data_IF_143008870705
#
_entry.id   IF_143008870705
#
_cell.length_a   1.000
_cell.length_b   1.000
_cell.length_c   1.000
_cell.angle_alpha   90.00
_cell.angle_beta   90.00
_cell.angle_gamma   90.00
#
_symmetry.space_group_name_H-M   'P 1'
#
loop_
_entity.id
_entity.type
_entity.pdbx_description
1 polymer ?
#
# COMPACT_ATOMS: atom_id res chain seq x y z
N UNK A 1 55.32 36.90 -41.36
CA UNK A 1 54.45 37.09 -39.32
C UNK A 1 53.72 37.78 -39.03
N UNK A 2 52.33 37.60 -39.27
CA UNK A 2 51.25 38.17 -39.24
C UNK A 2 50.96 39.13 -38.01
N UNK A 3 51.48 40.42 -37.54
CA UNK A 3 51.80 40.52 -36.46
C UNK A 3 50.02 41.21 -36.05
N UNK A 4 49.50 41.49 -36.73
CA UNK A 4 47.56 41.73 -36.73
C UNK A 4 46.74 40.47 -36.43
N UNK A 5 47.58 39.57 -36.55
CA UNK A 5 46.89 38.29 -35.84
C UNK A 5 46.92 37.59 -34.81
N UNK A 6 48.55 37.99 -34.69
CA UNK A 6 49.11 37.35 -33.30
C UNK A 6 48.52 38.85 -31.81
N UNK A 7 48.41 40.09 -32.54
CA UNK A 7 47.46 41.14 -31.47
C UNK A 7 46.06 40.38 -31.10
N UNK A 8 45.05 40.04 -32.58
CA UNK A 8 44.30 40.10 -32.73
C UNK A 8 43.44 39.08 -31.71
N UNK A 9 44.41 37.61 -31.54
CA UNK A 9 44.70 36.23 -30.78
C UNK A 9 44.54 36.48 -29.42
N UNK A 10 45.75 37.47 -28.87
CA UNK A 10 46.08 37.99 -27.29
C UNK A 10 44.99 38.97 -27.09
N UNK A 11 44.28 39.30 -28.08
CA UNK A 11 43.23 40.46 -26.84
C UNK A 11 42.02 39.39 -27.15
N UNK A 12 41.57 38.67 -28.09
CA UNK A 12 40.00 37.91 -27.66
C UNK A 12 41.07 36.58 -27.31
N UNK A 13 41.35 35.99 -26.83
CA UNK A 13 42.03 34.99 -25.60
C UNK A 13 42.05 35.88 -24.56
N UNK A 14 42.57 36.90 -24.48
CA UNK A 14 42.85 37.66 -22.83
C UNK A 14 41.93 38.04 -22.44
N UNK A 15 40.82 38.33 -23.22
CA UNK A 15 39.30 39.11 -22.96
C UNK A 15 38.79 37.69 -22.67
N UNK A 16 38.62 36.73 -22.89
CA UNK A 16 37.94 35.61 -22.98
C UNK A 16 38.48 34.83 -21.44
N UNK A 17 39.67 34.93 -21.42
CA UNK A 17 40.26 34.92 -20.16
C UNK A 17 40.15 35.58 -19.03
N UNK A 18 39.90 36.67 -19.18
CA UNK A 18 39.26 37.65 -18.37
C UNK A 18 37.62 37.23 -18.01
N UNK A 19 36.80 37.36 -19.15
CA UNK A 19 35.74 37.08 -18.58
C UNK A 19 35.18 35.75 -17.73
N UNK A 20 36.19 34.79 -17.76
CA UNK A 20 36.13 33.38 -17.30
C UNK A 20 36.44 33.42 -15.74
N UNK A 21 37.84 34.88 -15.29
CA UNK A 21 37.74 34.95 -14.15
C UNK A 21 37.21 35.65 -13.54
N UNK A 22 36.11 36.80 -14.55
CA UNK A 22 34.80 37.36 -13.29
C UNK A 22 34.27 36.27 -13.07
N UNK A 23 33.72 35.39 -14.43
CA UNK A 23 32.92 34.31 -13.62
C UNK A 23 33.07 33.66 -12.42
N UNK A 24 34.57 33.16 -12.46
CA UNK A 24 34.81 32.60 -11.36
C UNK A 24 34.92 33.43 -10.28
N UNK A 25 35.10 34.91 -10.15
CA UNK A 25 35.13 35.28 -8.76
C UNK A 25 33.40 35.87 -8.67
N UNK A 26 32.64 36.13 -9.35
CA UNK A 26 31.48 36.29 -8.83
C UNK A 26 30.57 35.14 -8.48
N UNK A 27 30.80 33.85 -9.74
CA UNK A 27 30.10 32.51 -9.10
C UNK A 27 30.63 32.28 -7.67
N UNK A 28 32.12 31.96 -7.57
CA UNK A 28 32.39 31.90 -5.62
C UNK A 28 31.87 32.68 -5.02
N UNK A 29 31.29 33.83 -5.18
CA UNK A 29 30.72 34.76 -3.94
C UNK A 29 29.48 34.47 -4.20
N UNK A 30 28.76 34.32 -5.56
CA UNK A 30 26.95 33.87 -5.30
C UNK A 30 26.82 32.62 -4.44
N UNK A 31 27.36 31.29 -4.70
CA UNK A 31 27.40 30.35 -4.05
C UNK A 31 27.65 30.94 -2.43
N UNK A 32 28.76 30.91 -2.20
CA UNK A 32 28.99 31.21 -1.11
C UNK A 32 27.82 32.04 -0.19
N UNK A 33 27.43 33.02 -1.12
CA UNK A 33 26.07 33.74 -0.01
C UNK A 33 24.57 33.39 -0.21
N UNK A 34 24.34 32.16 -1.53
CA UNK A 34 23.45 30.79 -1.83
C UNK A 34 23.75 30.37 -0.30
N UNK A 35 24.73 29.68 -0.18
CA UNK A 35 24.85 28.59 1.04
C UNK A 35 24.58 29.07 1.92
N UNK A 36 25.01 30.62 2.58
CA UNK A 36 24.80 30.74 3.78
C UNK A 36 23.34 31.75 3.83
N UNK A 37 22.83 32.06 2.90
CA UNK A 37 21.23 31.77 2.97
C UNK A 37 20.54 30.71 3.21
N UNK A 38 20.77 29.56 2.74
CA UNK A 38 20.23 27.89 3.09
C UNK A 38 20.96 28.40 4.68
N UNK A 39 21.75 28.10 5.20
CA UNK A 39 22.05 28.09 6.44
C UNK A 39 21.15 28.83 7.47
N UNK A 40 21.15 30.29 6.85
CA UNK A 40 20.14 31.28 7.72
C UNK A 40 18.45 30.58 7.82
N UNK A 41 18.23 29.63 7.15
CA UNK A 41 17.27 29.52 6.76
C UNK A 41 16.83 27.86 7.24
N UNK A 42 17.92 27.08 7.83
CA UNK A 42 18.21 26.05 8.28
C UNK A 42 17.42 25.87 9.82
N UNK A 43 17.69 27.21 10.76
CA UNK A 43 17.06 26.90 11.87
C UNK A 43 15.33 26.94 11.85
N UNK A 44 14.92 26.98 10.67
CA UNK A 44 13.30 26.79 11.40
C UNK A 44 13.10 25.45 10.42
N UNK A 45 14.12 24.98 10.06
CA UNK A 45 13.73 23.12 9.48
C UNK A 45 14.03 22.69 10.65
N UNK A 46 13.04 21.21 11.65
CA UNK A 46 13.31 20.61 11.78
C UNK A 46 14.13 19.82 11.15
N UNK A 47 15.18 19.80 10.96
CA UNK A 47 16.27 18.43 10.71
C UNK A 47 17.27 17.81 10.81
N UNK A 48 17.58 16.86 10.98
CA UNK A 48 19.12 16.18 11.76
C UNK A 48 20.25 16.97 11.25
N UNK A 49 20.75 17.45 12.43
CA UNK A 49 22.16 18.01 12.07
C UNK A 49 23.17 17.51 10.83
N UNK A 50 23.04 15.97 10.85
CA UNK A 50 23.80 15.27 10.12
C UNK A 50 23.63 15.29 8.23
N UNK A 51 22.05 15.12 7.97
CA UNK A 51 21.67 15.75 7.12
C UNK A 51 21.26 16.77 6.56
N UNK A 52 21.61 18.18 7.38
CA UNK A 52 21.71 19.20 7.32
C UNK A 52 22.98 19.33 6.23
N UNK A 53 23.85 19.29 6.74
CA UNK A 53 25.46 18.87 6.67
C UNK A 53 25.82 18.20 4.77
N UNK A 54 25.24 16.88 4.85
CA UNK A 54 24.95 16.38 3.77
C UNK A 54 24.26 17.26 2.46
N UNK A 55 23.27 17.78 2.82
CA UNK A 55 22.29 18.64 2.09
C UNK A 55 23.29 20.04 1.12
N UNK A 56 23.07 20.45 2.67
CA UNK A 56 24.91 21.87 2.36
C UNK A 56 26.13 21.51 1.80
N UNK A 57 26.48 20.36 1.77
CA UNK A 57 28.01 20.30 1.00
C UNK A 57 27.28 19.36 -0.31
N UNK A 58 26.34 18.79 -0.70
CA UNK A 58 25.83 18.44 -2.12
C UNK A 58 25.26 20.14 -2.79
N UNK A 59 24.71 20.81 -2.08
CA UNK A 59 24.47 21.67 -2.66
C UNK A 59 25.41 22.70 -3.48
N UNK A 60 26.75 23.07 -2.43
CA UNK A 60 28.10 23.25 -2.65
C UNK A 60 28.25 23.27 -3.73
N UNK A 61 28.93 21.44 -3.98
CA UNK A 61 29.73 20.73 -4.70
C UNK A 61 28.62 21.12 -6.19
N UNK A 62 27.73 20.66 -6.56
CA UNK A 62 26.79 21.34 -7.42
C UNK A 62 27.04 22.71 -7.82
N UNK A 63 26.67 23.76 -7.43
CA UNK A 63 26.86 24.86 -7.35
C UNK A 63 28.34 25.45 -7.91
N UNK A 64 29.25 24.83 -7.25
CA UNK A 64 30.84 24.73 -7.41
C UNK A 64 30.93 24.31 -9.13
N UNK A 65 30.49 23.08 -9.63
CA UNK A 65 30.71 22.09 -10.48
C UNK A 65 30.18 23.17 -11.62
N UNK A 66 28.85 23.63 -11.42
CA UNK A 66 28.23 24.25 -12.49
C UNK A 66 28.84 26.35 -13.24
N UNK A 67 29.64 27.02 -11.89
CA UNK A 67 30.27 28.06 -11.91
C UNK A 67 31.51 27.75 -12.42
N UNK A 68 32.20 26.32 -12.31
CA UNK A 68 33.72 25.97 -13.07
C UNK A 68 33.30 26.02 -14.29
N UNK A 69 32.55 24.92 -14.73
CA UNK A 69 31.88 24.81 -16.37
C UNK A 69 31.76 25.76 -16.93
N UNK A 70 30.61 26.81 -16.64
CA UNK A 70 30.65 28.14 -16.95
C UNK A 70 31.76 28.85 -17.19
N UNK A 71 32.73 29.20 -16.17
CA UNK A 71 33.84 29.94 -16.46
C UNK A 71 34.69 29.27 -17.42
N UNK A 72 34.81 27.67 -17.55
CA UNK A 72 35.92 27.41 -18.56
C UNK A 72 35.08 27.39 -19.85
N UNK A 73 34.03 27.08 -20.22
CA UNK A 73 33.49 27.10 -21.14
C UNK A 73 33.72 28.70 -21.90
N UNK A 74 33.68 29.86 -21.35
CA UNK A 74 33.83 31.41 -21.46
C UNK A 74 35.12 31.58 -21.92
N UNK A 75 36.12 30.58 -21.27
CA UNK A 75 37.37 30.78 -21.68
C UNK A 75 37.85 30.44 -22.91
N UNK A 76 36.63 29.55 -24.03
CA UNK A 76 37.17 28.77 -25.12
C UNK A 76 37.60 27.57 -25.07
N UNK A 77 37.64 26.76 -23.97
CA UNK A 77 37.62 25.52 -23.90
C UNK A 77 36.31 25.09 -23.95
N UNK A 78 36.50 23.52 -24.88
CA UNK A 78 35.66 22.81 -25.32
C UNK A 78 34.77 22.40 -24.15
N UNK A 79 34.12 22.05 -23.62
CA UNK A 79 33.53 21.31 -22.48
C UNK A 79 32.71 20.07 -22.73
N UNK A 80 31.90 19.82 -24.25
CA UNK A 80 31.44 18.89 -24.23
C UNK A 80 31.91 17.55 -23.67
N UNK A 81 32.94 17.24 -23.62
CA UNK A 81 33.33 16.15 -23.04
C UNK A 81 32.88 15.94 -21.79
N UNK A 82 33.15 16.80 -20.67
CA UNK A 82 32.84 16.77 -19.73
C UNK A 82 31.25 17.01 -19.24
N UNK A 83 30.27 17.80 -20.16
CA UNK A 83 29.05 17.71 -20.04
C UNK A 83 28.79 16.17 -20.98
N UNK A 84 28.92 15.56 -21.64
CA UNK A 84 28.29 14.23 -22.22
C UNK A 84 28.73 13.54 -20.95
N UNK A 85 30.09 13.56 -19.91
CA UNK A 85 30.38 12.61 -19.13
C UNK A 85 29.40 12.94 -17.99
N UNK A 86 28.99 14.02 -17.42
CA UNK A 86 28.19 14.78 -16.60
C UNK A 86 26.86 13.93 -16.67
N UNK A 87 26.21 14.01 -17.73
CA UNK A 87 24.84 13.38 -18.29
C UNK A 87 24.91 12.43 -17.98
N UNK A 88 25.93 11.20 -18.80
CA UNK A 88 25.90 9.99 -18.33
C UNK A 88 25.66 9.76 -17.09
N UNK A 89 26.39 10.04 -16.09
CA UNK A 89 26.39 10.22 -14.56
C UNK A 89 25.37 10.57 -13.94
N UNK A 90 24.78 11.82 -14.48
CA UNK A 90 23.54 12.23 -14.24
C UNK A 90 22.27 11.35 -14.89
N UNK A 91 22.36 10.41 -15.24
CA UNK A 91 21.37 9.58 -16.11
C UNK A 91 21.34 7.91 -15.01
N UNK A 92 22.95 7.58 -14.92
CA UNK A 92 22.84 6.66 -14.13
C UNK A 92 22.62 6.72 -12.24
N UNK A 93 22.52 7.95 -12.08
CA UNK A 93 22.38 8.38 -10.55
C UNK A 93 20.91 8.62 -10.59
N UNK A 94 20.04 8.87 -11.78
CA UNK A 94 18.41 8.71 -11.77
C UNK A 94 17.76 7.72 -11.64
N UNK A 95 18.18 6.84 -12.34
CA UNK A 95 18.11 5.41 -12.12
C UNK A 95 18.28 4.76 -11.26
N UNK A 96 19.64 4.96 -10.28
CA UNK A 96 19.41 4.29 -9.10
C UNK A 96 18.87 4.90 -8.10
N UNK A 97 18.18 6.55 -8.42
CA UNK A 97 17.15 7.06 -7.36
C UNK A 97 15.58 6.83 -7.73
N UNK A 98 15.57 5.87 -8.84
CA UNK A 98 14.16 5.88 -9.26
C UNK A 98 13.10 5.69 -7.98
N UNK A 99 13.25 4.42 -7.25
CA UNK A 99 12.71 3.82 -6.33
C UNK A 99 12.14 5.39 -5.20
N UNK A 100 13.19 6.15 -4.62
CA UNK A 100 13.10 7.64 -3.77
C UNK A 100 12.46 8.16 -4.72
N UNK A 101 12.45 8.39 -5.92
CA UNK A 101 11.52 9.69 -6.84
C UNK A 101 10.33 8.93 -6.77
N UNK A 102 10.04 7.66 -7.10
CA UNK A 102 8.65 6.88 -7.69
C UNK A 102 8.05 7.16 -6.10
N UNK A 103 8.57 7.06 -4.73
CA UNK A 103 7.40 7.00 -3.75
C UNK A 103 7.55 9.09 -3.16
N UNK A 104 8.36 9.71 -3.74
CA UNK A 104 8.45 11.05 -3.40
C UNK A 104 7.10 11.53 -4.17
N UNK A 105 6.54 11.28 -5.56
CA UNK A 105 5.90 11.56 -6.03
C UNK A 105 4.59 10.48 -5.65
N UNK A 106 4.94 9.27 -5.16
CA UNK A 106 3.69 8.70 -4.94
C UNK A 106 3.21 9.48 -3.99
N UNK A 107 3.89 10.13 -3.21
CA UNK A 107 3.28 10.60 -1.82
C UNK A 107 2.56 12.00 -2.09
N UNK A 108 3.15 13.17 -3.13
CA UNK A 108 2.16 13.95 -3.66
C UNK A 108 0.63 13.48 -4.19
N UNK A 109 0.87 12.59 -4.51
CA UNK A 109 -0.59 11.97 -5.76
C UNK A 109 -1.25 11.49 -4.96
N UNK A 110 -0.58 10.86 -3.60
CA UNK A 110 -1.89 10.49 -2.57
C UNK A 110 -2.75 11.45 -1.17
N UNK A 111 -1.74 13.01 -1.62
CA UNK A 111 -1.87 14.28 -0.91
C UNK A 111 -3.09 14.91 -1.48
N UNK A 112 -2.24 15.29 -3.24
CA UNK A 112 -3.67 16.15 -3.99
C UNK A 112 -4.76 15.13 -3.91
N UNK A 113 -4.73 13.95 -5.10
CA UNK A 113 -5.77 13.24 -5.11
C UNK A 113 -6.95 12.63 -3.97
N UNK A 114 -6.37 12.03 -2.67
CA UNK A 114 -6.43 12.05 -1.20
C UNK A 114 -7.12 10.29 -1.98
N UNK A 115 -6.74 9.32 -2.80
CA UNK A 115 -7.74 7.96 -2.41
C UNK A 115 -7.90 7.47 -1.03
N UNK A 116 -7.11 7.70 -0.56
CA UNK A 116 -7.11 7.29 1.01
C UNK A 116 -6.62 8.84 2.23
N UNK A 117 -7.45 8.68 3.41
CA UNK A 117 -7.31 9.39 4.38
C UNK A 117 -6.57 9.09 5.66
N UNK A 118 -6.17 9.79 6.43
CA UNK A 118 -5.86 9.31 7.37
C UNK A 118 -7.19 9.02 8.40
N UNK A 119 -6.72 8.20 9.31
CA UNK A 119 -8.46 7.68 10.03
C UNK A 119 -9.10 6.41 9.25
N UNK A 120 -9.19 6.47 8.09
CA UNK A 120 -9.58 5.45 7.10
C UNK A 120 -9.04 4.14 7.79
N UNK A 121 -9.94 2.86 7.99
CA UNK A 121 -9.50 1.78 7.35
C UNK A 121 -9.02 1.02 5.96
N UNK A 122 -8.14 0.86 5.93
CA UNK A 122 -7.40 -0.54 4.42
C UNK A 122 -7.21 -1.04 4.66
N UNK A 123 -7.12 -1.80 3.11
CA UNK A 123 -6.62 -3.02 2.71
C UNK A 123 -5.66 -2.71 1.65
N UNK A 124 -4.29 -2.72 1.65
CA UNK A 124 -3.36 -2.94 0.14
C UNK A 124 -2.53 -4.30 0.47
N UNK A 125 -3.10 -5.03 -0.84
CA UNK A 125 -2.44 -5.89 -0.85
C UNK A 125 -2.99 -6.51 0.62
N UNK A 126 -1.39 -7.08 1.25
CA UNK A 126 -1.53 -8.67 2.43
C UNK A 126 -2.12 -7.17 3.68
N UNK A 127 -1.57 -6.02 3.74
CA UNK A 127 -1.22 -5.09 4.63
C UNK A 127 -3.05 -4.68 4.79
N UNK A 128 -3.32 -4.87 6.57
CA UNK A 128 -4.73 -3.98 6.50
C UNK A 128 -4.57 -3.61 7.44
N UNK A 129 -5.16 -2.03 7.73
CA UNK A 129 -5.43 -1.32 9.02
C UNK A 129 -5.73 0.14 8.84
N UNK A 130 -5.75 0.92 9.80
CA UNK A 130 -5.57 2.22 10.10
C UNK A 130 -4.76 2.65 9.58
N UNK A 131 -5.02 4.07 8.56
CA UNK A 131 -4.23 5.39 8.13
C UNK A 131 -3.75 5.81 9.09
N UNK A 132 -2.62 6.07 9.66
CA UNK A 132 -1.85 6.69 11.10
C UNK A 132 -2.00 8.09 10.23
N UNK A 133 -0.89 7.89 9.21
CA UNK A 133 -0.21 9.06 8.37
C UNK A 133 0.32 8.59 7.20
N UNK A 134 0.03 10.25 6.30
CA UNK A 134 0.66 9.92 4.78
C UNK A 134 1.91 10.44 5.05
N UNK A 135 3.19 10.20 5.04
CA UNK A 135 3.92 10.96 4.93
C UNK A 135 4.49 11.20 3.60
N UNK A 136 5.99 11.81 2.98
CA UNK A 136 6.34 12.13 1.97
C UNK A 136 6.87 10.96 1.00
N UNK A 137 7.35 9.70 1.46
CA UNK A 137 7.81 8.66 1.36
C UNK A 137 7.05 7.48 0.96
N UNK A 138 6.34 7.17 2.46
CA UNK A 138 5.88 6.49 3.21
C UNK A 138 4.35 7.03 3.95
N UNK A 139 3.59 5.99 3.66
CA UNK A 139 2.17 6.27 4.78
C UNK A 139 2.40 4.99 5.35
N UNK A 140 2.10 5.53 6.99
CA UNK A 140 2.18 4.83 8.28
C UNK A 140 0.42 4.35 8.26
N UNK A 141 0.51 2.96 8.29
CA UNK A 141 -1.11 2.10 8.97
C UNK A 141 -0.67 1.13 10.43
N UNK A 142 -1.63 1.03 10.85
CA UNK A 142 -1.48 0.62 12.42
C UNK A 142 -3.07 -0.28 12.16
N UNK A 143 -2.22 -1.31 12.30
CA UNK A 143 -3.05 -3.05 12.60
C UNK A 143 -3.86 -3.12 13.72
N UNK A 144 -5.10 -3.62 13.74
CA UNK A 144 -5.93 -3.90 14.54
C UNK A 144 -5.04 -4.58 15.77
N UNK A 145 -4.27 -5.46 15.74
CA UNK A 145 -2.74 -5.12 16.96
C UNK A 145 -2.35 -4.82 17.19
N UNK A 146 -2.32 -3.25 17.01
CA UNK A 146 -1.36 -2.11 17.13
C UNK A 146 -0.08 -2.16 16.70
N UNK A 147 -0.07 -3.49 15.43
CA UNK A 147 1.60 -2.99 14.95
C UNK A 147 1.54 -1.94 13.96
N UNK A 148 2.62 -1.07 13.99
CA UNK A 148 2.65 0.01 12.42
C UNK A 148 3.56 -0.54 11.29
N UNK A 149 2.93 -0.56 10.42
CA UNK A 149 3.38 -0.94 8.96
C UNK A 149 3.91 0.47 7.70
N UNK A 150 5.33 1.01 7.59
CA UNK A 150 5.00 1.82 6.92
C UNK A 150 5.34 0.86 4.85
N UNK A 151 4.21 1.72 4.66
CA UNK A 151 4.61 1.38 3.20
C UNK A 151 4.95 2.39 2.43
N UNK A 152 6.05 2.53 1.01
CA UNK A 152 6.12 3.14 0.30
C UNK A 152 4.92 3.77 -0.56
N UNK A 153 5.12 5.26 -0.83
CA UNK A 153 3.85 5.64 -1.79
C UNK A 153 3.80 5.47 -2.77
N UNK A 154 5.07 4.98 -3.77
CA UNK A 154 4.87 4.63 -4.91
C UNK A 154 4.44 3.03 -4.96
N UNK A 155 4.13 2.33 -3.84
CA UNK A 155 3.90 0.66 -4.08
C UNK A 155 2.18 1.05 -3.95
N UNK A 156 1.74 2.06 -2.73
CA UNK A 156 0.23 2.44 -3.47
C UNK A 156 -0.43 3.14 -3.84
N UNK A 157 0.26 3.92 -4.94
CA UNK A 157 0.37 4.57 -6.40
C UNK A 157 -0.31 3.30 -7.45
N UNK A 158 0.25 1.97 -7.35
CA UNK A 158 0.37 0.93 -8.28
C UNK A 158 -0.45 -0.25 -7.63
N UNK A 159 -1.06 -0.21 -6.49
CA UNK A 159 -1.72 -1.54 -5.92
C UNK A 159 -3.20 -0.88 -5.82
N UNK A 160 -4.07 -2.22 -5.99
CA UNK A 160 -5.64 -1.81 -5.52
C UNK A 160 -5.46 -1.18 -4.40
N UNK A 161 -6.24 -0.13 -3.66
CA UNK A 161 -6.53 0.22 -2.05
C UNK A 161 -8.36 -0.32 -1.93
N UNK A 162 -8.38 -1.52 -1.38
CA UNK A 162 -9.78 -1.99 -0.64
C UNK A 162 -9.87 -0.58 0.51
N UNK A 163 -10.79 0.60 0.21
CA UNK A 163 -11.32 0.83 1.59
C UNK A 163 -12.60 0.78 1.92
N UNK A 164 -12.47 0.32 3.19
CA UNK A 164 -13.52 -0.10 3.96
C UNK A 164 -14.20 1.36 4.95
N UNK A 165 -13.93 2.24 5.07
CA UNK A 165 -14.40 3.29 5.67
C UNK A 165 -15.15 4.37 4.80
N UNK A 166 -14.89 4.46 3.50
CA UNK A 166 -14.93 5.80 2.94
C UNK A 166 -16.82 5.39 2.57
N UNK A 167 -17.28 4.73 2.23
CA UNK A 167 -18.63 4.34 1.57
C UNK A 167 -19.63 4.61 3.12
N UNK A 168 -18.93 4.38 3.83
CA UNK A 168 -19.79 4.84 5.61
C UNK A 168 -20.67 3.81 5.81
N UNK A 169 -20.89 2.86 4.58
CA UNK A 169 -21.53 1.29 5.50
C UNK A 169 -21.20 0.10 4.70
N UNK A 170 -21.20 -1.07 4.65
CA UNK A 170 -21.19 -2.13 4.74
C UNK A 170 -22.09 -3.48 4.68
N UNK A 171 -21.92 -4.20 3.65
CA UNK A 171 -22.59 -5.78 3.55
C UNK A 171 -22.02 -6.55 4.77
N UNK A 172 -22.70 -6.64 5.59
CA UNK A 172 -22.11 -8.34 6.79
C UNK A 172 -23.06 -9.59 5.94
N UNK A 173 -22.19 -10.17 5.85
CA UNK A 173 -22.34 -11.86 5.01
C UNK A 173 -22.39 -12.77 6.33
N UNK A 174 -23.34 -13.68 6.90
CA UNK A 174 -23.15 -14.43 7.47
C UNK A 174 -23.61 -15.90 6.98
N UNK A 175 -23.27 -16.93 7.64
CA UNK A 175 -23.69 -18.25 6.71
C UNK A 175 -24.01 -19.23 8.04
N UNK A 176 -25.04 -19.88 7.81
CA UNK A 176 -25.55 -21.05 8.76
C UNK A 176 -26.07 -22.05 8.30
N UNK A 177 -26.02 -23.33 8.59
CA UNK A 177 -25.99 -24.39 8.02
C UNK A 177 -27.09 -25.11 9.49
N UNK A 178 -28.47 -25.93 8.58
CA UNK A 178 -28.73 -27.00 9.04
C UNK A 178 -28.99 -27.96 7.91
N UNK A 179 -29.39 -29.22 8.66
CA UNK A 179 -28.80 -30.67 8.50
C UNK A 179 -30.74 -30.60 7.43
N UNK A 180 -30.61 -31.57 6.64
CA UNK A 180 -31.88 -32.01 5.71
C UNK A 180 -33.28 -32.39 6.60
N UNK A 181 -32.53 -32.90 7.41
CA UNK A 181 -33.77 -33.18 8.62
C UNK A 181 -34.99 -32.31 8.82
N UNK A 182 -34.26 -31.05 9.14
CA UNK A 182 -35.30 -29.51 9.22
C UNK A 182 -35.74 -28.86 8.21
N UNK A 183 -36.85 -28.79 8.65
CA UNK A 183 -37.50 -27.16 7.69
C UNK A 183 -37.07 -26.43 7.35
N UNK A 184 -36.87 -25.95 6.21
CA UNK A 184 -36.99 -24.82 5.31
C UNK A 184 -37.10 -23.93 6.28
N UNK A 185 -38.48 -23.86 6.05
CA UNK A 185 -39.51 -22.47 6.52
C UNK A 185 -38.96 -22.39 8.36
N UNK A 186 -39.07 -23.12 8.91
CA UNK A 186 -38.87 -23.14 9.88
C UNK A 186 -37.03 -22.29 10.37
N UNK A 187 -36.32 -22.96 9.45
CA UNK A 187 -35.03 -22.68 9.27
C UNK A 187 -35.25 -20.45 9.34
N UNK A 188 -35.93 -20.25 8.03
CA UNK A 188 -36.14 -18.97 7.88
C UNK A 188 -36.73 -18.46 8.72
N UNK A 189 -37.89 -18.70 9.41
CA UNK A 189 -38.61 -18.18 10.37
C UNK A 189 -37.37 -18.00 11.21
N UNK A 190 -36.89 -18.33 11.82
CA UNK A 190 -36.06 -18.15 12.94
C UNK A 190 -35.14 -17.16 12.59
N UNK A 191 -34.34 -17.12 11.62
CA UNK A 191 -33.34 -16.43 10.83
C UNK A 191 -33.56 -14.94 10.89
N UNK A 192 -34.71 -14.39 9.97
CA UNK A 192 -35.51 -13.74 9.99
C UNK A 192 -35.91 -12.76 11.23
N UNK A 193 -36.40 -13.29 12.28
CA UNK A 193 -36.83 -12.87 13.54
C UNK A 193 -35.93 -12.44 14.05
N UNK A 194 -34.98 -12.54 13.96
CA UNK A 194 -33.80 -12.66 14.49
C UNK A 194 -32.87 -11.15 13.89
N UNK A 195 -32.83 -11.46 12.51
CA UNK A 195 -32.32 -10.04 11.64
C UNK A 195 -33.72 -9.05 12.08
N UNK A 196 -34.86 -9.35 12.21
CA UNK A 196 -35.38 -7.93 12.00
C UNK A 196 -35.97 -7.79 13.89
N UNK A 197 -34.91 -8.34 14.52
CA UNK A 197 -34.93 -7.73 16.24
C UNK A 197 -33.39 -6.53 16.08
N UNK A 198 -32.52 -7.17 15.57
CA UNK A 198 -31.49 -6.28 15.53
C UNK A 198 -31.71 -4.74 14.68
N UNK A 199 -31.21 -3.81 16.00
CA UNK A 199 -31.92 -2.45 15.62
C UNK A 199 -30.54 -1.42 14.32
N UNK A 200 -29.51 -2.00 14.89
CA UNK A 200 -28.08 -1.60 14.17
C UNK A 200 -28.16 -1.64 12.79
N UNK A 201 -29.64 -2.23 11.94
CA UNK A 201 -29.00 -2.73 10.81
C UNK A 201 -29.81 -1.52 9.94
N UNK A 202 -29.80 -1.42 8.88
CA UNK A 202 -29.49 -0.27 7.74
C UNK A 202 -31.47 -0.91 7.06
N UNK A 203 -32.51 -0.09 6.86
CA UNK A 203 -33.92 -0.49 5.91
C UNK A 203 -33.20 -0.88 4.86
N UNK A 204 -32.50 -0.28 4.11
CA UNK A 204 -31.85 0.24 2.31
C UNK A 204 -30.68 0.03 2.68
N UNK A 205 -30.43 -0.83 1.61
CA UNK A 205 -30.72 -2.32 1.11
C UNK A 205 -31.30 -3.19 2.23
N UNK A 206 -32.50 -3.57 1.74
CA UNK A 206 -33.38 -4.70 2.65
C UNK A 206 -32.98 -5.75 2.93
N UNK A 207 -32.76 -6.21 4.65
CA UNK A 207 -32.34 -7.50 5.55
C UNK A 207 -32.33 -8.99 4.21
N UNK A 208 -31.88 -9.58 3.77
CA UNK A 208 -31.93 -10.80 3.04
C UNK A 208 -31.63 -12.41 3.77
N UNK A 209 -31.99 -13.01 3.73
CA UNK A 209 -32.46 -14.54 4.30
C UNK A 209 -32.54 -15.70 2.84
N UNK A 210 -31.77 -16.11 2.52
CA UNK A 210 -31.64 -17.06 1.40
C UNK A 210 -31.19 -18.39 1.61
N UNK A 211 -31.24 -19.57 0.78
CA UNK A 211 -30.58 -20.83 0.89
C UNK A 211 -29.43 -20.44 -0.46
N UNK A 212 -28.31 -20.61 0.11
CA UNK A 212 -27.15 -20.42 -0.97
C UNK A 212 -26.40 -21.84 -1.16
N UNK A 213 -26.41 -22.74 -1.27
CA UNK A 213 -26.17 -23.88 -1.39
C UNK A 213 -26.70 -25.19 -0.35
N UNK A 214 -27.25 -26.59 -1.34
CA UNK A 214 -27.19 -27.61 -0.57
C UNK A 214 -25.92 -28.25 -0.72
N UNK A 215 -25.56 -28.22 0.32
CA UNK A 215 -23.64 -28.83 0.70
C UNK A 215 -24.01 -30.70 0.37
N UNK A 216 -22.94 -31.28 0.61
CA UNK A 216 -23.35 -32.71 0.84
C UNK A 216 -23.89 -33.19 2.09
N UNK A 217 -23.89 -32.58 3.31
CA UNK A 217 -24.53 -32.94 4.76
C UNK A 217 -25.36 -31.70 4.71
N UNK A 218 -25.47 -31.02 4.45
CA UNK A 218 -25.90 -29.53 5.09
C UNK A 218 -26.70 -28.57 4.46
N UNK A 219 -27.86 -28.15 4.47
CA UNK A 219 -28.20 -26.70 4.15
C UNK A 219 -28.17 -25.51 4.00
N UNK A 220 -27.02 -24.64 3.25
CA UNK A 220 -25.93 -23.19 3.75
C UNK A 220 -27.08 -21.92 3.42
N UNK A 221 -27.38 -21.62 4.46
CA UNK A 221 -28.42 -20.12 4.31
C UNK A 221 -27.50 -19.25 4.56
N UNK A 222 -27.73 -18.14 4.25
CA UNK A 222 -27.08 -17.06 4.06
C UNK A 222 -27.95 -15.48 4.39
N UNK A 223 -27.17 -14.84 5.35
CA UNK A 223 -27.93 -13.71 6.47
C UNK A 223 -27.07 -13.13 5.59
N UNK A 224 -27.80 -11.85 4.79
CA UNK A 224 -27.02 -10.16 4.26
C UNK A 224 -27.70 -8.96 5.07
N UNK A 225 -26.61 -8.37 5.84
CA UNK A 225 -27.74 -6.78 6.49
C UNK A 225 -26.41 -6.20 5.81
N UNK A 226 -27.00 -5.01 5.91
CA UNK A 226 -26.42 -3.60 6.19
C UNK A 226 -26.30 -2.88 6.90
N UNK A 227 -24.75 -2.47 7.63
CA UNK A 227 -24.99 -1.80 8.83
C UNK A 227 -23.38 -0.34 9.10
N UNK A 228 -23.79 0.21 9.29
CA UNK A 228 -23.16 1.34 9.27
C UNK A 228 -21.44 0.78 9.47
N UNK A 229 -20.12 1.09 9.26
CA UNK A 229 -19.40 0.95 9.23
C UNK A 229 -18.32 0.62 10.74
N UNK A 230 -18.89 1.64 11.46
CA UNK A 230 -18.06 1.50 12.53
C UNK A 230 -19.20 0.37 13.51
N UNK A 231 -20.52 0.03 13.12
CA UNK A 231 -21.17 -0.79 14.15
C UNK A 231 -20.85 -2.43 13.34
N UNK A 232 -20.01 -2.50 12.42
CA UNK A 232 -19.79 -3.80 11.52
C UNK A 232 -19.22 -4.92 12.68
N UNK A 233 -18.18 -4.85 13.55
CA UNK A 233 -17.89 -5.51 14.08
C UNK A 233 -18.94 -5.84 15.34
N UNK A 234 -19.20 -5.28 16.02
CA UNK A 234 -20.24 -5.37 16.90
C UNK A 234 -21.81 -5.94 16.56
N UNK A 235 -22.18 -5.77 15.51
CA UNK A 235 -23.41 -6.12 14.90
C UNK A 235 -22.69 -7.61 14.29
N UNK A 236 -21.72 -7.77 14.00
CA UNK A 236 -21.57 -9.06 13.21
C UNK A 236 -21.39 -10.09 14.29
N UNK A 237 -20.78 -10.03 15.70
CA UNK A 237 -20.16 -10.70 16.35
C UNK A 237 -21.83 -11.05 17.40
N UNK A 238 -23.03 -10.14 17.65
CA UNK A 238 -24.00 -10.51 18.18
C UNK A 238 -24.99 -11.07 17.60
N UNK A 239 -25.53 -10.68 15.68
CA UNK A 239 -26.00 -11.51 15.04
C UNK A 239 -25.45 -12.82 15.01
N UNK A 240 -24.20 -13.07 14.73
CA UNK A 240 -23.68 -14.46 14.78
C UNK A 240 -23.92 -15.08 15.93
N UNK A 241 -24.54 -14.36 17.02
CA UNK A 241 -24.29 -15.40 18.54
C UNK A 241 -26.05 -15.59 18.88
N UNK A 242 -27.07 -14.38 18.67
CA UNK A 242 -27.61 -14.84 18.11
C UNK A 242 -28.91 -15.78 17.40
N UNK A 243 -28.40 -15.60 16.22
CA UNK A 243 -28.63 -16.59 15.27
C UNK A 243 -28.40 -17.71 15.54
N UNK A 244 -27.00 -18.33 16.01
CA UNK A 244 -26.81 -19.12 16.33
C UNK A 244 -28.06 -19.96 17.64
N UNK A 245 -27.86 -19.52 18.70
CA UNK A 245 -28.51 -19.30 19.64
C UNK A 245 -29.68 -19.83 19.77
N UNK A 246 -30.46 -19.01 19.25
CA UNK A 246 -32.25 -19.48 18.31
C UNK A 246 -32.15 -20.36 17.09
N UNK A 247 -31.40 -20.92 16.69
CA UNK A 247 -31.63 -22.12 16.12
C UNK A 247 -31.19 -23.25 16.90
N UNK A 248 -30.41 -23.28 17.84
CA UNK A 248 -29.61 -24.08 19.07
C UNK A 248 -31.35 -24.39 20.08
N UNK A 249 -31.89 -23.51 20.49
CA UNK A 249 -33.10 -23.36 21.09
C UNK A 249 -34.51 -24.18 20.40
N UNK A 250 -34.15 -23.83 19.36
CA UNK A 250 -35.18 -24.63 18.39
C UNK A 250 -35.12 -26.25 17.99
N UNK A 251 -34.12 -26.52 18.23
CA UNK A 251 -33.25 -28.14 17.95
C UNK A 251 -32.90 -28.13 17.18
N UNK A 252 -32.42 -27.14 16.31
CA UNK A 252 -31.93 -27.41 14.72
C UNK A 252 -30.06 -27.40 14.72
N UNK A 253 -29.45 -28.24 14.82
CA UNK A 253 -28.05 -28.23 14.95
C UNK A 253 -27.42 -28.40 13.61
N UNK A 254 -25.89 -27.87 13.55
CA UNK A 254 -25.42 -28.31 12.52
C UNK A 254 -25.16 -30.01 12.23
N UNK A 255 -25.48 -30.53 11.26
CA UNK A 255 -24.80 -31.52 10.73
C UNK A 255 -23.54 -32.16 11.10
N UNK A 256 -23.31 -33.58 11.87
CA UNK A 256 -22.09 -34.07 11.83
C UNK A 256 -22.09 -34.40 10.26
N UNK A 257 -20.84 -34.85 9.91
CA UNK A 257 -19.76 -35.55 8.39
C UNK A 257 -21.07 -36.72 8.79
N UNK A 258 -21.36 -37.39 7.86
CA UNK A 258 -22.01 -38.32 7.40
C UNK A 258 -21.16 -39.31 6.64
N UNK A 259 -21.26 -40.76 7.15
CA UNK A 259 -20.69 -41.39 5.94
C UNK A 259 -20.71 -42.63 6.40
N UNK A 260 -21.48 -43.14 4.53
CA UNK A 260 -21.72 -44.49 4.38
C UNK A 260 -20.86 -45.86 4.66
N UNK A 261 -20.60 -46.49 5.31
CA UNK A 261 -20.10 -47.53 5.68
C UNK A 261 -20.26 -49.42 5.09
N UNK A 262 -20.00 -49.80 4.11
CA UNK A 262 -20.48 -50.45 3.43
C UNK A 262 -19.72 -51.48 3.97
N UNK A 263 -20.05 -52.72 4.97
CA UNK A 263 -19.21 -53.87 5.21
C UNK A 263 -19.43 -54.95 4.17
N UNK A 264 -18.31 -55.48 3.91
CA UNK A 264 -18.78 -56.50 2.76
C UNK A 264 -17.92 -57.63 3.89
N UNK A 265 -19.32 -58.79 4.14
CA UNK A 265 -18.93 -59.92 5.02
C UNK A 265 -17.84 -60.94 3.59
N UNK A 266 -16.45 -61.07 4.39
CA UNK A 266 -15.63 -61.67 3.70
C UNK A 266 -15.83 -63.24 3.85
N UNK A 267 -16.89 -63.70 3.44
CA UNK A 267 -16.57 -65.41 3.81
C UNK A 267 -15.42 -66.55 3.86
N UNK A 268 -15.07 -65.77 5.02
CA UNK A 268 -13.95 -67.15 5.37
C UNK A 268 -14.11 -68.96 5.15
N UNK A 269 -13.56 -68.96 4.04
CA UNK A 269 -13.26 -70.48 3.34
C UNK A 269 -13.04 -71.30 4.60
N UNK A 270 -13.80 -72.02 5.24
CA UNK A 270 -13.51 -72.80 6.36
C UNK A 270 -12.71 -74.11 5.20
N UNK A 271 -11.29 -74.38 6.09
CA UNK A 271 -10.44 -75.37 5.17
C UNK A 271 -11.28 -76.76 5.32
N UNK A 272 -11.09 -77.21 4.11
CA UNK A 272 -12.08 -78.45 3.55
C UNK A 272 -11.38 -79.68 4.40
N UNK A 273 -12.25 -80.24 5.56
CA UNK A 273 -11.91 -81.13 6.68
C UNK A 273 -11.82 -82.64 5.61
N UNK A 274 -11.59 -82.56 4.42
CA UNK A 274 -11.93 -83.75 3.65
C UNK A 274 -10.65 -84.43 2.68
N UNK A 275 -9.79 -84.21 3.60
CA UNK A 275 -8.50 -85.10 3.28
C UNK A 275 -7.60 -85.66 4.48
N UNK A 276 -8.14 -86.61 5.01
CA UNK A 276 -7.72 -88.05 6.17
C UNK A 276 -8.59 -89.05 5.61
N UNK A 277 -8.54 -89.96 4.27
CA UNK A 277 -8.76 -91.43 4.89
C UNK A 277 -8.69 -91.44 3.36
N UNK A 278 -7.28 -92.03 2.60
CA UNK A 278 -7.04 -93.42 2.50
C UNK A 278 -4.93 -93.04 2.17
#
# INVERSE_FOLDING_TARGET
>A
MNWEAIRNFFTTAGMDLLRGLIILAVGFFLVHWIVKLVERNEHKMKMEPTLRGFVKNLIRVLLYVLVILTAVNTMGVPITSIITLLGSAGVAVSLAMQGVLGNLIGGFILLLFKPIRAGEYVKIGDNEGTVKNIGTFYTEIVTIDNRQINLPNGTLTNTAIVNYSREGTRRLDLIFTAGYEHSMDKVYDILRKEVSGEKDLLEEPAPSVNLTKCADNALEFSVRVWVATENYWPVYFRLLENCRRALDEAGISAPYQQVDVHMKKTHRNEPDQHRAAR
#
